data_IF_087469015514
#
_entry.id   IF_087469015514
#
_cell.length_a   1.000
_cell.length_b   1.000
_cell.length_c   1.000
_cell.angle_alpha   90.00
_cell.angle_beta   90.00
_cell.angle_gamma   90.00
#
_symmetry.space_group_name_H-M   'P 1'
#
loop_
_entity.id
_entity.type
_entity.pdbx_description
1 polymer ?
#
# COMPACT_ATOMS: atom_id res chain seq x y z
N UNK A 1 24.98 0.04 27.25
CA UNK A 1 23.38 0.41 27.18
C UNK A 1 23.33 -1.08 26.62
N UNK A 2 22.51 -1.84 27.47
CA UNK A 2 22.13 -3.00 27.29
C UNK A 2 20.96 -2.24 25.82
N UNK A 3 20.16 -2.45 24.79
CA UNK A 3 19.63 -2.88 23.85
C UNK A 3 18.63 -3.48 24.50
N UNK A 4 17.92 -3.16 25.38
CA UNK A 4 16.66 -4.35 25.44
C UNK A 4 16.07 -4.92 23.57
N UNK A 5 16.17 -6.15 23.71
CA UNK A 5 15.97 -6.64 22.23
C UNK A 5 14.69 -7.08 22.31
N UNK A 6 13.44 -5.88 22.08
CA UNK A 6 12.08 -5.89 21.48
C UNK A 6 12.05 -6.98 21.40
N UNK A 7 11.29 -8.19 21.79
CA UNK A 7 11.01 -9.63 21.03
C UNK A 7 9.48 -9.44 20.66
N UNK A 8 9.56 -9.37 19.34
CA UNK A 8 7.60 -9.23 18.56
C UNK A 8 7.38 -10.22 18.65
N UNK A 9 5.98 -10.44 18.74
CA UNK A 9 4.95 -11.94 18.65
C UNK A 9 4.63 -12.09 17.21
N UNK A 10 5.14 -13.06 16.56
CA UNK A 10 4.66 -13.06 15.12
C UNK A 10 3.84 -14.89 14.94
N UNK A 11 2.41 -14.57 14.39
CA UNK A 11 1.78 -15.75 14.07
C UNK A 11 1.54 -15.82 12.77
N UNK A 12 1.63 -17.12 11.82
CA UNK A 12 1.97 -17.40 10.65
C UNK A 12 0.67 -18.09 10.66
N UNK A 13 0.18 -17.62 9.14
CA UNK A 13 -1.25 -18.23 8.64
C UNK A 13 -0.91 -19.58 8.18
N UNK A 14 -2.35 -20.26 8.05
CA UNK A 14 -1.92 -21.43 7.10
C UNK A 14 -1.92 -21.27 5.55
N UNK A 15 -0.91 -22.20 4.76
CA UNK A 15 -1.03 -21.90 3.58
C UNK A 15 -2.07 -22.30 2.50
N UNK A 16 -2.13 -21.56 1.59
CA UNK A 16 -3.01 -21.26 0.35
C UNK A 16 -2.61 -21.10 -1.08
N UNK A 17 -3.14 -21.66 -2.00
CA UNK A 17 -2.77 -20.84 -3.45
C UNK A 17 -2.33 -19.89 -3.66
N UNK A 18 -1.26 -19.58 -4.38
CA UNK A 18 -0.68 -17.93 -4.45
C UNK A 18 -1.63 -17.50 -5.50
N UNK A 19 -1.80 -15.59 -4.81
CA UNK A 19 -3.16 -15.08 -5.75
C UNK A 19 -2.49 -14.70 -7.33
N UNK A 20 -0.45 -14.63 -7.28
CA UNK A 20 0.25 -14.51 -8.37
C UNK A 20 0.92 -15.14 -9.41
N UNK A 21 1.15 -16.29 -8.90
CA UNK A 21 1.95 -17.42 -9.10
C UNK A 21 1.56 -19.07 -9.31
N UNK A 22 1.07 -18.96 -10.50
CA UNK A 22 0.56 -20.71 -10.49
C UNK A 22 1.55 -21.72 -9.66
N UNK A 23 0.56 -23.01 -8.81
CA UNK A 23 1.43 -23.78 -8.64
C UNK A 23 2.30 -23.43 -7.37
N UNK A 24 2.43 -22.12 -6.48
CA UNK A 24 3.07 -21.49 -5.65
C UNK A 24 2.14 -21.44 -4.33
N UNK A 25 2.49 -21.94 -3.39
CA UNK A 25 1.70 -21.66 -1.93
C UNK A 25 2.32 -20.18 -1.66
N UNK A 26 1.15 -19.64 -1.18
CA UNK A 26 1.26 -18.16 -0.07
C UNK A 26 0.89 -18.43 2.05
N UNK A 27 1.62 -17.59 2.46
CA UNK A 27 1.47 -17.43 3.75
C UNK A 27 1.82 -16.16 4.30
N UNK A 28 1.20 -15.44 5.57
CA UNK A 28 1.72 -14.32 5.65
C UNK A 28 2.19 -14.84 7.38
N UNK A 29 3.26 -13.58 8.06
CA UNK A 29 3.67 -13.71 9.14
C UNK A 29 3.08 -12.19 9.24
N UNK A 30 1.91 -12.48 10.56
CA UNK A 30 1.28 -11.44 11.40
C UNK A 30 1.92 -10.71 12.39
N UNK A 31 2.18 -9.71 12.90
CA UNK A 31 2.70 -9.42 13.81
C UNK A 31 1.25 -8.97 14.98
N UNK A 32 1.41 -10.24 16.28
CA UNK A 32 0.27 -9.80 17.23
C UNK A 32 0.18 -8.89 18.20
N UNK A 33 1.48 -8.55 18.65
CA UNK A 33 1.32 -7.27 19.77
C UNK A 33 1.26 -6.51 19.10
N UNK A 34 -0.21 -5.80 19.72
CA UNK A 34 -0.83 -4.40 19.84
C UNK A 34 0.08 -3.12 19.95
N UNK A 35 1.51 -3.78 20.53
CA UNK A 35 2.43 -2.31 21.45
C UNK A 35 3.27 -2.03 20.04
N UNK A 36 3.00 -3.03 18.89
CA UNK A 36 3.61 -2.51 17.78
C UNK A 36 2.58 -1.29 16.86
N UNK A 37 1.31 -1.74 17.31
CA UNK A 37 0.99 -0.54 16.41
C UNK A 37 0.48 1.09 16.85
N UNK A 38 2.15 1.17 16.24
CA UNK A 38 2.33 3.01 16.63
C UNK A 38 3.04 3.52 15.23
N UNK A 39 3.13 4.61 15.04
CA UNK A 39 3.77 4.87 13.75
C UNK A 39 5.32 4.95 13.70
N UNK A 40 5.75 4.62 14.71
CA UNK A 40 7.07 4.53 14.62
C UNK A 40 8.06 3.01 14.78
N UNK A 41 7.08 2.14 15.48
CA UNK A 41 7.30 0.74 15.56
C UNK A 41 6.90 0.34 13.99
N UNK A 42 5.28 0.77 13.51
CA UNK A 42 5.04 0.31 11.94
C UNK A 42 6.72 1.11 11.07
N UNK A 43 7.41 2.05 11.22
CA UNK A 43 7.99 2.63 10.13
C UNK A 43 9.53 1.46 10.36
N UNK A 44 9.97 0.92 11.71
CA UNK A 44 10.70 -0.34 11.89
C UNK A 44 10.49 -1.87 10.86
N UNK A 45 8.74 -1.75 11.37
CA UNK A 45 8.68 -3.24 10.86
C UNK A 45 8.54 -3.07 9.24
N UNK A 46 7.77 -1.68 8.47
CA UNK A 46 7.85 -1.61 7.56
C UNK A 46 9.12 -1.80 7.16
N UNK A 47 10.34 -1.09 7.31
CA UNK A 47 11.76 -1.53 6.49
C UNK A 47 11.65 -2.86 6.78
N UNK A 48 11.51 -3.75 7.30
CA UNK A 48 12.11 -5.03 7.45
C UNK A 48 10.84 -5.76 6.30
N UNK A 49 9.86 -5.48 5.50
CA UNK A 49 9.09 -5.89 5.08
C UNK A 49 7.81 -6.13 4.95
N UNK A 50 7.74 -5.94 6.58
CA UNK A 50 6.12 -5.76 6.95
C UNK A 50 5.04 -5.11 6.22
N UNK A 51 4.10 -4.57 5.63
CA UNK A 51 2.81 -4.17 5.61
C UNK A 51 1.36 -4.09 6.15
N UNK A 52 0.98 -3.58 5.79
CA UNK A 52 -0.58 -3.40 6.81
C UNK A 52 -1.77 -3.63 5.51
N UNK A 53 -3.02 -3.93 6.51
CA UNK A 53 -4.36 -3.91 5.96
C UNK A 53 -5.17 -3.55 6.94
N UNK A 54 -5.98 -2.25 7.03
CA UNK A 54 -6.58 -1.96 7.99
C UNK A 54 -5.74 -1.66 9.14
N UNK A 55 -5.59 -2.26 10.67
CA UNK A 55 -4.94 -2.10 11.88
C UNK A 55 -3.68 -3.30 11.86
N UNK A 56 -4.27 -4.12 10.56
CA UNK A 56 -3.07 -5.98 11.18
C UNK A 56 -1.83 -5.54 10.03
N UNK A 57 -0.85 -5.65 10.45
CA UNK A 57 0.56 -5.23 10.09
C UNK A 57 1.23 -7.24 9.77
N UNK A 58 1.35 -7.02 8.50
CA UNK A 58 1.84 -8.42 7.81
C UNK A 58 2.87 -8.63 7.25
N UNK A 59 3.47 -9.56 6.32
CA UNK A 59 4.52 -9.88 5.89
C UNK A 59 4.56 -11.18 4.83
N UNK A 60 4.61 -11.01 3.87
CA UNK A 60 4.79 -12.64 3.35
C UNK A 60 5.61 -13.37 3.29
N UNK A 61 5.04 -14.77 3.84
CA UNK A 61 6.47 -15.71 4.36
C UNK A 61 6.23 -17.21 4.30
N UNK A 62 6.01 -17.00 2.51
CA UNK A 62 5.96 -18.53 2.36
C UNK A 62 7.39 -19.43 2.42
N UNK A 63 7.25 -20.63 2.77
CA UNK A 63 8.20 -21.34 3.19
C UNK A 63 9.33 -21.61 1.68
N UNK A 64 8.33 -21.90 0.56
CA UNK A 64 9.79 -21.95 -0.50
C UNK A 64 9.35 -21.00 -1.75
N UNK A 65 9.40 -19.50 -1.09
CA UNK A 65 9.45 -18.70 -2.26
C UNK A 65 9.75 -17.04 -1.73
N UNK A 66 10.52 -16.61 -2.45
CA UNK A 66 10.90 -15.07 -1.97
C UNK A 66 10.38 -13.78 -3.06
N UNK A 67 9.77 -14.46 -4.01
CA UNK A 67 8.89 -13.60 -5.29
C UNK A 67 8.25 -11.94 -4.84
N UNK A 68 7.91 -12.28 -3.65
CA UNK A 68 7.35 -10.85 -2.96
C UNK A 68 8.30 -9.59 -2.39
N UNK A 69 9.16 -9.34 -3.03
CA UNK A 69 10.06 -8.01 -3.04
C UNK A 69 9.34 -7.09 -2.16
N UNK A 70 9.47 -6.23 -1.58
CA UNK A 70 9.05 -5.02 -1.23
C UNK A 70 10.64 -3.92 -2.10
N UNK A 71 9.23 -3.07 -2.69
CA UNK A 71 9.87 -1.97 -3.89
C UNK A 71 10.21 -0.74 -2.50
N UNK A 72 11.03 -0.22 -2.96
CA UNK A 72 11.80 1.07 -1.93
C UNK A 72 12.48 2.00 -3.11
N UNK A 73 12.53 3.17 -2.64
CA UNK A 73 13.13 4.54 -3.31
C UNK A 73 13.65 5.00 -2.81
N UNK A 74 14.85 5.08 -2.64
CA UNK A 74 15.94 6.59 -1.54
C UNK A 74 15.59 7.54 -2.36
N UNK A 75 14.66 8.33 -0.73
CA UNK A 75 14.30 9.84 -1.87
C UNK A 75 15.86 10.83 -1.83
N UNK A 76 16.41 10.43 -0.62
CA UNK A 76 17.86 11.44 -0.83
C UNK A 76 18.85 11.06 -2.11
N UNK A 77 18.50 9.59 -2.44
CA UNK A 77 19.47 9.26 -3.62
C UNK A 77 18.86 9.41 -5.32
N UNK A 78 17.67 9.63 -5.18
CA UNK A 78 16.89 9.46 -6.22
C UNK A 78 17.02 10.66 -7.17
N UNK A 79 17.47 9.91 -8.48
CA UNK A 79 17.86 10.53 -9.59
C UNK A 79 17.15 9.99 -10.81
N UNK A 80 16.35 11.08 -11.81
CA UNK A 80 15.27 10.31 -12.44
C UNK A 80 17.03 9.96 -13.53
N UNK A 81 16.30 8.84 -14.13
CA UNK A 81 16.61 8.08 -15.00
C UNK A 81 16.09 9.63 -16.79
N UNK A 82 16.47 8.88 -17.99
CA UNK A 82 16.63 9.71 -19.23
C UNK A 82 15.59 9.24 -19.80
N UNK A 83 14.67 8.03 -19.44
CA UNK A 83 13.19 7.62 -19.93
C UNK A 83 12.32 8.12 -18.59
N UNK A 84 12.81 8.53 -17.49
CA UNK A 84 11.92 9.13 -16.31
C UNK A 84 11.56 10.31 -16.81
N UNK A 85 13.02 11.56 -16.94
CA UNK A 85 12.71 12.49 -17.46
C UNK A 85 12.12 12.65 -18.33
N UNK A 86 12.03 11.65 -19.60
CA UNK A 86 11.18 12.06 -20.42
C UNK A 86 9.57 11.44 -20.27
N UNK A 87 9.26 11.24 -19.42
CA UNK A 87 7.63 10.69 -18.95
C UNK A 87 7.59 11.93 -17.94
N UNK A 88 8.27 12.22 -17.09
CA UNK A 88 7.86 14.17 -16.40
C UNK A 88 7.58 14.76 -17.55
N UNK A 89 7.73 14.60 -18.39
CA UNK A 89 7.52 15.75 -19.72
C UNK A 89 6.51 15.91 -19.73
N UNK A 90 6.17 14.46 -19.96
CA UNK A 90 4.94 14.40 -21.01
C UNK A 90 4.00 14.66 -19.90
N UNK A 91 3.99 14.09 -18.78
CA UNK A 91 3.25 14.49 -17.52
C UNK A 91 2.90 15.66 -16.99
N UNK A 92 2.81 16.72 -18.30
CA UNK A 92 2.84 17.93 -17.47
C UNK A 92 1.50 18.01 -17.34
N UNK A 93 0.63 17.62 -17.65
CA UNK A 93 -1.04 18.26 -17.68
C UNK A 93 -1.41 17.35 -16.66
N UNK A 94 -0.56 16.53 -15.65
CA UNK A 94 -0.97 16.03 -14.24
C UNK A 94 -0.63 17.00 -12.98
N UNK A 95 -1.23 17.05 -11.94
CA UNK A 95 -0.69 17.44 -11.46
C UNK A 95 -1.76 16.70 -9.76
N UNK A 96 -0.77 16.90 -8.75
CA UNK A 96 -1.50 15.81 -7.69
C UNK A 96 -1.17 16.72 -6.13
N UNK A 97 -2.08 16.19 -5.43
CA UNK A 97 -1.95 16.65 -4.00
C UNK A 97 -2.14 15.52 -3.05
N UNK A 98 -1.91 15.61 -2.09
CA UNK A 98 -2.03 14.89 -0.82
C UNK A 98 -3.01 15.60 0.39
N UNK A 99 -3.97 14.99 0.39
CA UNK A 99 -5.23 15.23 1.10
C UNK A 99 -5.64 14.13 2.20
N UNK A 100 -6.23 14.87 3.18
CA UNK A 100 -6.45 13.67 4.44
C UNK A 100 -7.83 12.68 4.29
N UNK A 101 -8.78 13.65 3.26
CA UNK A 101 -10.21 13.23 2.80
C UNK A 101 -10.17 12.91 1.21
N UNK A 102 -11.04 11.48 0.82
CA UNK A 102 -11.27 11.60 -0.22
C UNK A 102 -11.98 12.37 -0.65
N UNK A 103 -11.97 12.88 -2.45
CA UNK A 103 -12.88 13.88 -3.05
C UNK A 103 -13.96 13.06 -3.46
N UNK A 104 -15.55 14.07 -3.34
CA UNK A 104 -16.80 12.87 -3.60
C UNK A 104 -16.43 12.05 -4.57
N UNK A 105 -15.94 12.24 -6.08
CA UNK A 105 -15.43 11.19 -7.10
C UNK A 105 -15.12 10.19 -6.85
N UNK A 106 -14.11 9.98 -5.50
CA UNK A 106 -13.23 8.75 -5.66
C UNK A 106 -13.61 7.54 -5.44
N UNK A 107 -15.40 6.96 -5.06
CA UNK A 107 -16.03 5.89 -5.04
C UNK A 107 -16.59 5.35 -6.90
N UNK A 108 -17.05 6.00 -7.46
CA UNK A 108 -17.21 6.32 -8.81
C UNK A 108 -15.33 5.86 -9.79
N UNK A 109 -14.61 6.27 -9.43
CA UNK A 109 -13.02 6.20 -9.92
C UNK A 109 -13.06 4.43 -9.51
N UNK A 110 -13.05 4.19 -8.21
CA UNK A 110 -12.56 3.10 -7.43
C UNK A 110 -13.87 1.99 -8.55
N UNK A 111 -14.50 2.36 -8.22
CA UNK A 111 -15.79 1.28 -9.06
C UNK A 111 -15.37 0.97 -10.01
N UNK A 112 -15.42 1.76 -11.48
CA UNK A 112 -14.76 1.57 -12.75
C UNK A 112 -13.26 0.90 -12.70
N UNK A 113 -12.65 1.12 -11.81
CA UNK A 113 -10.94 0.79 -11.85
C UNK A 113 -11.58 -0.80 -11.70
N UNK A 114 -12.44 -1.49 -10.20
CA UNK A 114 -12.68 -2.48 -9.48
C UNK A 114 -12.72 -3.52 -10.79
N UNK A 115 -14.54 -2.74 -11.59
CA UNK A 115 -15.00 -3.65 -12.84
C UNK A 115 -13.68 -4.11 -13.96
N UNK A 116 -12.78 -2.65 -13.87
CA UNK A 116 -12.36 -3.07 -15.31
C UNK A 116 -10.79 -3.79 -15.02
N UNK A 117 -9.96 -4.22 -14.05
CA UNK A 117 -8.82 -4.83 -13.44
C UNK A 117 -9.39 -6.17 -12.44
N UNK A 118 -10.34 -5.99 -11.73
CA UNK A 118 -10.37 -6.90 -10.46
C UNK A 118 -11.58 -7.43 -10.46
N UNK A 119 -12.62 -7.33 -11.85
CA UNK A 119 -13.92 -8.17 -11.57
C UNK A 119 -14.19 -9.76 -11.20
N UNK A 120 -12.74 -10.44 -11.25
CA UNK A 120 -12.65 -11.98 -10.56
C UNK A 120 -11.91 -11.86 -9.33
N UNK A 121 -11.72 -11.19 -8.99
CA UNK A 121 -10.67 -10.75 -7.43
C UNK A 121 -11.77 -10.70 -6.27
N UNK A 122 -11.18 -10.64 -5.33
CA UNK A 122 -11.63 -10.58 -3.71
C UNK A 122 -12.04 -9.28 -3.18
N UNK A 123 -12.13 -7.80 -4.21
CA UNK A 123 -12.33 -6.58 -4.19
C UNK A 123 -13.63 -6.06 -4.75
N UNK A 124 -14.15 -7.54 -5.99
CA UNK A 124 -15.50 -7.32 -6.31
C UNK A 124 -16.68 -8.26 -5.93
N UNK A 125 -17.69 -7.44 -6.14
CA UNK A 125 -18.06 -6.07 -6.06
C UNK A 125 -17.44 -5.06 -5.43
N UNK A 126 -17.25 -3.91 -5.77
CA UNK A 126 -16.57 -2.91 -5.21
C UNK A 126 -17.79 -2.16 -3.92
N UNK A 127 -17.24 -2.10 -3.03
CA UNK A 127 -18.13 -1.46 -1.80
C UNK A 127 -16.79 -0.35 -0.88
N UNK A 128 -17.74 0.37 -0.87
CA UNK A 128 -16.81 1.37 0.12
C UNK A 128 -16.35 0.79 1.40
N UNK A 129 -17.43 0.78 2.33
CA UNK A 129 -17.46 -0.26 3.33
C UNK A 129 -15.99 -0.92 3.54
N UNK A 130 -15.88 -2.08 2.65
CA UNK A 130 -14.40 -3.05 2.56
C UNK A 130 -13.61 -1.83 2.12
N UNK A 131 -13.39 -1.11 0.94
CA UNK A 131 -12.51 -0.33 1.13
C UNK A 131 -11.76 0.46 2.19
N UNK A 132 -13.04 0.89 3.17
CA UNK A 132 -12.22 1.71 4.40
C UNK A 132 -11.51 0.26 5.47
N UNK A 133 -11.94 -0.21 5.66
CA UNK A 133 -11.71 -1.43 6.29
C UNK A 133 -10.20 -1.66 6.21
N UNK A 134 -9.51 -1.79 4.81
CA UNK A 134 -7.98 -2.24 4.32
C UNK A 134 -7.43 -0.44 4.69
N UNK A 135 -8.12 0.77 3.89
CA UNK A 135 -7.54 1.31 3.98
C UNK A 135 -7.04 3.06 4.97
N UNK A 136 -8.53 2.58 6.26
CA UNK A 136 -7.95 3.29 7.24
C UNK A 136 -6.95 2.54 8.13
N UNK A 137 -6.92 3.12 8.87
CA UNK A 137 -5.94 3.02 9.90
C UNK A 137 -5.86 3.52 11.55
N UNK A 138 -6.33 3.23 13.05
CA UNK A 138 -6.34 3.80 14.10
C UNK A 138 -5.05 4.77 14.35
N UNK A 139 -4.00 4.11 13.99
CA UNK A 139 -2.65 4.38 14.91
C UNK A 139 -1.90 5.05 13.96
N UNK A 140 -2.40 5.24 12.71
CA UNK A 140 -1.56 5.41 11.53
C UNK A 140 -2.05 7.18 10.67
N UNK A 141 -0.97 7.71 10.38
CA UNK A 141 -2.05 8.96 9.76
C UNK A 141 -1.69 8.61 8.27
N UNK A 142 -2.93 8.11 7.94
CA UNK A 142 -3.05 7.69 6.05
C UNK A 142 -3.51 8.80 5.34
N UNK A 143 -3.15 9.08 4.67
CA UNK A 143 -3.19 10.44 3.38
C UNK A 143 -3.68 9.65 1.69
N UNK A 144 -4.45 10.58 1.27
CA UNK A 144 -4.60 10.25 -0.15
C UNK A 144 -3.85 11.00 -1.01
N UNK A 145 -2.70 10.26 -1.91
CA UNK A 145 -2.48 11.37 -2.92
C UNK A 145 -3.60 10.99 -4.36
N UNK A 146 -4.34 12.44 -4.30
CA UNK A 146 -5.09 12.55 -5.58
C UNK A 146 -4.23 12.84 -6.57
N UNK A 147 -4.26 12.19 -7.84
CA UNK A 147 -3.73 12.59 -9.01
C UNK A 147 -4.88 13.16 -9.70
N UNK A 148 -4.64 14.66 -10.73
CA UNK A 148 -5.76 15.11 -11.48
C UNK A 148 -4.67 14.95 -13.03
N UNK A 149 -5.62 15.13 -13.97
CA UNK A 149 -5.60 15.53 -15.60
C UNK A 149 -6.54 16.75 -15.27
N UNK A 150 -5.59 17.57 -15.20
CA UNK A 150 -6.52 19.07 -15.87
C UNK A 150 -6.92 19.14 -13.98
N UNK A 151 -8.45 19.63 -14.48
CA UNK A 151 -9.93 19.36 -13.58
C UNK A 151 -10.06 17.79 -12.78
N UNK A 152 -9.64 17.03 -13.63
CA UNK A 152 -10.50 15.21 -13.79
C UNK A 152 -9.50 14.49 -12.34
N UNK A 153 -10.37 13.98 -11.63
CA UNK A 153 -9.84 13.07 -10.91
C UNK A 153 -9.78 12.22 -11.11
N UNK A 154 -7.89 11.56 -11.64
CA UNK A 154 -7.98 10.08 -12.36
C UNK A 154 -7.02 9.04 -11.86
N UNK A 155 -6.30 9.56 -10.54
CA UNK A 155 -5.99 8.05 -9.29
C UNK A 155 -5.82 8.78 -8.08
N UNK A 156 -6.33 7.92 -7.36
CA UNK A 156 -5.84 8.00 -5.69
C UNK A 156 -4.78 6.89 -5.58
N UNK A 157 -3.77 7.12 -4.54
CA UNK A 157 -3.03 6.36 -3.84
C UNK A 157 -2.59 6.54 -2.29
N UNK A 158 -3.68 5.38 -1.33
CA UNK A 158 -3.82 5.23 -0.46
C UNK A 158 -2.09 4.91 0.16
N UNK A 159 -1.98 6.30 1.19
CA UNK A 159 -1.04 6.75 1.37
C UNK A 159 -0.31 6.96 3.06
N UNK A 160 0.68 5.56 3.98
CA UNK A 160 1.01 5.96 4.99
C UNK A 160 2.24 7.33 5.13
N UNK A 161 2.23 8.18 6.04
CA UNK A 161 3.04 8.93 6.41
C UNK A 161 3.60 8.73 7.68
N UNK A 162 5.19 8.27 8.07
CA UNK A 162 5.88 8.46 9.02
C UNK A 162 6.92 9.19 9.19
N UNK A 163 8.09 9.58 10.22
CA UNK A 163 8.40 10.41 10.65
C UNK A 163 9.75 10.79 9.16
N UNK A 164 10.45 9.46 8.38
CA UNK A 164 11.30 9.53 7.93
C UNK A 164 10.70 8.93 6.21
N UNK A 165 9.87 8.35 6.32
CA UNK A 165 9.61 7.30 4.74
C UNK A 165 8.07 7.84 4.74
N UNK A 166 7.67 7.46 3.70
CA UNK A 166 5.76 6.64 3.07
C UNK A 166 5.91 5.89 2.35
N UNK A 167 4.94 5.39 2.60
CA UNK A 167 4.40 3.89 1.97
C UNK A 167 3.29 4.23 1.27
N UNK A 168 2.98 4.10 -0.20
CA UNK A 168 1.75 4.13 -0.80
C UNK A 168 1.78 2.78 -1.21
N UNK A 169 0.44 2.21 -0.34
CA UNK A 169 0.24 0.69 -0.47
C UNK A 169 -0.87 0.13 -1.67
N UNK A 170 -1.85 1.06 -1.32
CA UNK A 170 -3.03 0.85 -2.84
C UNK A 170 -3.28 1.87 -3.75
N UNK A 171 -3.31 2.09 -5.05
CA UNK A 171 -3.62 2.77 -5.69
C UNK A 171 -4.62 2.09 -6.85
N UNK A 172 -5.60 3.14 -6.78
CA UNK A 172 -6.67 2.69 -8.40
C UNK A 172 -5.91 3.71 -8.81
N UNK A 173 -7.07 4.08 -10.19
CA UNK A 173 -7.16 5.22 -11.18
C UNK A 173 -8.01 4.69 -12.22
N UNK A 174 -8.21 5.43 -13.48
CA UNK A 174 -9.12 5.75 -14.51
C UNK A 174 -8.44 4.26 -15.34
N UNK A 175 -9.24 3.44 -15.31
CA UNK A 175 -9.08 2.69 -16.65
C UNK A 175 -8.75 2.82 -18.14
N UNK A 176 -9.34 4.39 -18.48
CA UNK A 176 -9.63 4.63 -20.06
C UNK A 176 -8.24 5.52 -19.98
#
# INVERSE_FOLDING_TARGET
MSSDIQQIKIGLTNSHPCSYLENKEERVAVALDTQMHSPSSYEVLLANGFRRSGDTIYKPHCDNCQSCQALRVSVPDFVLSKSQKRLKNKASDYHWVLKDELDESWFDLYSRYIHARHKTGSMFPPKSEEFAKFSTCAWLNTQFLHVYEQEKLIAIAVTDLMSNSASAFYTFFDPD
#
